data_IF_311537747952
#
_entry.id   IF_311537747952
#
_cell.length_a   1.000
_cell.length_b   1.000
_cell.length_c   1.000
_cell.angle_alpha   90.00
_cell.angle_beta   90.00
_cell.angle_gamma   90.00
#
_symmetry.space_group_name_H-M   'P 1'
#
loop_
_entity.id
_entity.type
_entity.pdbx_description
1 polymer ?
#
# COMPACT_ATOMS: atom_id res chain seq x y z
N UNK A 1 5.11 -56.25 -44.82
CA UNK A 1 6.48 -56.73 -44.20
C UNK A 1 7.07 -55.89 -43.87
N UNK A 2 7.65 -55.86 -42.42
CA UNK A 2 9.18 -55.48 -41.95
C UNK A 2 10.07 -54.33 -42.73
N UNK A 3 9.79 -53.38 -41.25
CA UNK A 3 10.93 -53.17 -40.73
C UNK A 3 12.38 -52.95 -41.25
N UNK A 4 12.20 -51.31 -41.04
CA UNK A 4 13.71 -50.44 -40.33
C UNK A 4 15.18 -50.83 -41.25
N UNK A 5 16.27 -50.16 -41.61
CA UNK A 5 17.06 -49.20 -40.67
C UNK A 5 17.65 -48.42 -41.54
N UNK A 6 17.70 -46.68 -41.27
CA UNK A 6 18.51 -45.98 -40.36
C UNK A 6 20.15 -45.70 -40.54
N UNK A 7 20.33 -44.53 -40.51
CA UNK A 7 21.48 -43.72 -41.10
C UNK A 7 21.63 -42.58 -41.85
N UNK A 8 21.86 -41.67 -41.57
CA UNK A 8 22.80 -40.81 -41.09
C UNK A 8 22.37 -39.20 -41.25
N UNK A 9 23.17 -38.52 -39.89
CA UNK A 9 23.09 -36.94 -40.42
C UNK A 9 23.14 -36.12 -39.03
N UNK A 10 23.98 -36.37 -38.48
CA UNK A 10 23.71 -35.03 -37.12
C UNK A 10 23.75 -33.32 -37.54
N UNK A 11 23.70 -32.76 -36.64
CA UNK A 11 24.15 -31.44 -36.84
C UNK A 11 22.84 -30.35 -36.87
N UNK A 12 22.77 -29.72 -35.39
CA UNK A 12 21.98 -27.98 -35.08
C UNK A 12 20.79 -27.65 -35.48
N UNK A 13 19.25 -28.23 -34.78
CA UNK A 13 18.59 -26.90 -34.83
C UNK A 13 18.68 -26.52 -33.09
N UNK A 14 19.36 -25.98 -33.57
CA UNK A 14 19.92 -24.58 -32.49
C UNK A 14 18.75 -23.68 -31.90
N UNK A 15 17.33 -23.67 -31.64
CA UNK A 15 16.38 -22.83 -31.82
C UNK A 15 16.63 -21.32 -31.70
N UNK A 16 16.05 -20.80 -32.21
CA UNK A 16 16.50 -19.27 -32.28
C UNK A 16 15.71 -18.81 -31.06
N UNK A 17 16.22 -18.71 -30.35
CA UNK A 17 15.49 -18.25 -29.16
C UNK A 17 16.54 -16.82 -28.52
N UNK A 18 16.75 -15.93 -28.87
CA UNK A 18 17.72 -14.67 -28.99
C UNK A 18 17.11 -13.67 -29.64
N UNK A 19 15.36 -13.40 -29.29
CA UNK A 19 14.55 -12.47 -29.73
C UNK A 19 15.12 -11.65 -28.89
N UNK A 20 16.00 -10.52 -29.43
CA UNK A 20 16.40 -9.75 -28.33
C UNK A 20 15.15 -8.64 -27.46
N UNK A 21 15.27 -9.39 -26.16
CA UNK A 21 14.81 -8.48 -25.16
C UNK A 21 15.20 -6.63 -25.20
N UNK A 22 14.98 -5.97 -26.26
CA UNK A 22 14.98 -4.42 -26.28
C UNK A 22 14.80 -4.13 -24.97
N UNK A 23 14.49 -4.08 -23.32
CA UNK A 23 14.33 -3.33 -22.47
C UNK A 23 14.76 -2.26 -22.81
N UNK A 24 13.49 -1.70 -23.35
CA UNK A 24 13.21 0.26 -23.57
C UNK A 24 13.13 0.70 -22.33
N UNK A 25 14.77 1.02 -21.68
CA UNK A 25 14.56 1.70 -20.77
C UNK A 25 14.31 3.68 -21.14
N UNK A 26 12.25 3.29 -20.77
CA UNK A 26 12.32 4.76 -20.82
C UNK A 26 12.70 5.95 -19.48
N UNK A 27 14.23 6.90 -20.77
CA UNK A 27 14.68 8.06 -20.16
C UNK A 27 13.81 8.73 -19.89
N UNK A 28 12.95 8.69 -18.31
CA UNK A 28 11.86 10.24 -18.12
C UNK A 28 13.28 10.59 -17.67
N UNK A 29 13.35 11.86 -18.24
CA UNK A 29 13.66 12.85 -17.91
C UNK A 29 13.00 13.50 -16.76
N UNK A 30 13.62 13.05 -15.34
CA UNK A 30 12.73 12.63 -14.20
C UNK A 30 12.38 13.83 -13.68
N UNK A 31 10.86 14.23 -13.39
CA UNK A 31 10.05 14.58 -12.40
C UNK A 31 10.73 14.07 -11.41
N UNK A 32 11.47 14.55 -10.22
CA UNK A 32 11.91 14.15 -8.89
C UNK A 32 10.02 13.98 -7.87
N UNK A 33 9.53 12.57 -7.96
CA UNK A 33 8.93 11.58 -7.66
C UNK A 33 8.85 12.42 -5.96
N UNK A 34 7.94 13.12 -5.09
CA UNK A 34 8.69 13.25 -4.21
C UNK A 34 8.63 11.77 -3.10
N UNK A 35 9.46 12.31 -2.20
CA UNK A 35 10.10 11.29 -1.26
C UNK A 35 8.64 9.90 -0.26
N UNK A 36 7.54 11.04 -0.05
CA UNK A 36 6.25 10.25 0.63
C UNK A 36 5.64 9.80 -0.33
N UNK A 37 5.44 9.62 -1.90
CA UNK A 37 5.28 8.58 -2.64
C UNK A 37 5.82 7.51 -2.63
N UNK A 38 7.29 7.57 -2.60
CA UNK A 38 8.01 6.34 -2.32
C UNK A 38 7.71 5.32 -1.36
N UNK A 39 7.55 5.95 -0.03
CA UNK A 39 7.92 5.80 1.44
C UNK A 39 6.72 5.24 1.60
N UNK A 40 5.62 4.91 1.20
CA UNK A 40 4.05 3.80 1.18
C UNK A 40 5.02 2.64 1.01
N UNK A 41 5.88 2.51 -0.51
CA UNK A 41 6.04 1.15 -0.33
C UNK A 41 7.16 0.29 -0.02
N UNK A 42 7.88 1.21 0.44
CA UNK A 42 9.39 0.59 1.31
C UNK A 42 9.04 -0.60 2.37
N UNK A 43 8.82 -1.22 2.51
CA UNK A 43 8.70 -2.09 4.07
C UNK A 43 9.66 -1.91 4.89
N UNK A 44 10.33 -0.90 4.91
CA UNK A 44 11.42 -0.62 6.22
C UNK A 44 11.08 0.92 6.66
N UNK A 45 10.18 1.54 6.07
CA UNK A 45 10.03 2.73 6.13
C UNK A 45 9.53 3.17 7.81
N UNK A 46 9.86 4.03 8.49
CA UNK A 46 9.54 5.03 9.15
C UNK A 46 8.48 5.49 9.39
N UNK A 47 7.35 5.15 10.27
CA UNK A 47 6.18 6.05 9.93
C UNK A 47 5.94 7.21 10.17
N UNK A 48 6.62 7.84 11.17
CA UNK A 48 6.63 9.34 11.48
C UNK A 48 7.55 10.20 10.11
N UNK A 49 8.54 9.29 10.08
CA UNK A 49 8.99 9.92 8.83
C UNK A 49 8.69 10.43 7.80
N UNK A 50 7.77 9.19 7.12
CA UNK A 50 6.69 9.53 6.19
C UNK A 50 5.91 10.58 6.32
N UNK A 51 5.19 10.54 7.34
CA UNK A 51 4.13 11.46 7.54
C UNK A 51 4.71 12.95 7.90
N UNK A 52 6.06 12.74 8.26
CA UNK A 52 6.98 14.24 8.26
C UNK A 52 7.04 14.34 6.89
N UNK A 53 7.43 13.60 5.86
CA UNK A 53 8.03 14.45 4.93
C UNK A 53 6.73 14.65 3.72
N UNK A 54 5.38 14.03 3.77
CA UNK A 54 4.01 13.92 4.03
C UNK A 54 3.51 15.58 4.03
N UNK A 55 3.92 15.72 4.94
CA UNK A 55 3.43 16.75 5.66
C UNK A 55 4.61 18.66 5.21
N UNK A 56 5.55 18.62 5.38
CA UNK A 56 6.39 19.13 4.59
C UNK A 56 6.26 19.22 2.93
N UNK A 57 5.95 18.57 2.34
CA UNK A 57 5.86 18.75 1.19
C UNK A 57 4.39 19.25 0.63
N UNK A 58 3.43 19.42 1.26
CA UNK A 58 1.94 19.57 1.47
C UNK A 58 1.84 21.09 2.14
N UNK A 59 2.71 21.07 3.43
CA UNK A 59 2.24 22.44 4.09
C UNK A 59 1.98 24.02 3.75
N UNK A 60 2.95 24.19 2.09
CA UNK A 60 2.77 25.27 1.56
C UNK A 60 1.91 25.08 -0.06
N UNK A 61 1.10 24.22 -0.06
CA UNK A 61 0.37 23.44 -1.41
C UNK A 61 -0.80 23.41 -1.29
N UNK A 62 -1.64 23.99 -2.43
CA UNK A 62 -2.96 23.31 -2.09
C UNK A 62 -3.35 21.50 -2.14
N UNK A 63 -3.51 21.26 -0.91
CA UNK A 63 -4.10 19.79 -1.01
C UNK A 63 -5.34 19.28 -2.04
N UNK A 64 -5.03 18.08 -3.11
CA UNK A 64 -6.18 17.84 -3.51
C UNK A 64 -7.54 17.53 -2.76
N UNK A 65 -8.65 17.97 -3.49
CA UNK A 65 -10.14 17.65 -2.59
C UNK A 65 -10.24 15.83 -2.64
N UNK A 66 -11.11 15.69 -1.27
CA UNK A 66 -11.32 14.82 -1.01
C UNK A 66 -12.43 13.72 -1.33
N UNK A 67 -12.75 12.39 -1.68
CA UNK A 67 -14.26 11.89 -1.79
C UNK A 67 -15.94 12.15 -1.19
N UNK A 68 -15.39 12.84 0.11
CA UNK A 68 -16.48 12.81 1.26
C UNK A 68 -16.59 14.64 0.54
N UNK A 69 -15.71 15.61 0.40
CA UNK A 69 -15.76 16.57 -0.12
C UNK A 69 -16.53 17.03 -1.44
N UNK A 70 -16.74 16.35 -2.04
CA UNK A 70 -17.22 16.11 -3.62
C UNK A 70 -18.58 15.58 -2.93
N UNK A 71 -18.83 14.28 -2.34
CA UNK A 71 -20.31 14.55 -2.13
C UNK A 71 -20.93 15.49 -1.21
N UNK A 72 -19.86 15.86 -0.73
CA UNK A 72 -21.12 17.41 -0.09
C UNK A 72 -21.60 18.65 -0.73
N UNK A 73 -20.32 18.33 -1.23
CA UNK A 73 -20.99 19.33 -2.65
C UNK A 73 -22.01 19.06 -3.43
N UNK A 74 -22.03 17.65 -3.77
CA UNK A 74 -23.23 17.29 -5.15
C UNK A 74 -24.69 18.12 -4.33
N UNK A 75 -24.91 17.78 -2.64
CA UNK A 75 -26.27 17.89 -2.64
C UNK A 75 -26.15 19.61 -2.38
N UNK A 76 -24.94 20.35 -2.14
CA UNK A 76 -25.55 22.20 -2.20
C UNK A 76 -24.87 22.54 -3.83
N UNK A 77 -25.59 23.08 -4.43
CA UNK A 77 -25.32 23.44 -6.19
C UNK A 77 -24.16 24.78 -5.88
N UNK A 78 -24.40 25.86 -4.75
CA UNK A 78 -23.29 26.74 -4.42
C UNK A 78 -22.18 25.95 -4.13
N UNK A 79 -21.88 25.00 -3.50
CA UNK A 79 -20.87 24.61 -3.02
C UNK A 79 -19.91 23.04 -4.64
N UNK A 80 -20.99 22.82 -5.09
CA UNK A 80 -20.75 22.37 -6.68
C UNK A 80 -19.98 23.08 -7.34
N UNK A 81 -20.62 24.06 -7.68
CA UNK A 81 -19.93 25.50 -8.97
C UNK A 81 -18.79 26.43 -8.25
N UNK A 82 -18.39 26.48 -6.83
CA UNK A 82 -17.04 26.62 -6.68
C UNK A 82 -16.45 25.67 -7.01
N UNK A 83 -16.58 24.44 -6.70
CA UNK A 83 -15.75 23.27 -6.82
C UNK A 83 -15.25 23.13 -8.57
N UNK A 84 -16.03 23.01 -8.81
CA UNK A 84 -16.15 23.70 -10.79
C UNK A 84 -15.10 24.46 -11.25
N UNK A 85 -15.49 25.82 -10.47
CA UNK A 85 -14.63 27.43 -10.96
C UNK A 85 -12.98 26.41 -10.84
N UNK A 86 -13.45 26.55 -9.33
CA UNK A 86 -11.99 25.97 -8.84
C UNK A 86 -10.90 25.07 -9.63
N UNK A 87 -11.59 23.69 -9.91
CA UNK A 87 -11.13 22.45 -10.61
C UNK A 87 -10.54 23.41 -12.17
N UNK A 88 -11.13 24.33 -12.44
CA UNK A 88 -11.36 24.62 -13.97
C UNK A 88 -9.41 25.90 -13.69
N UNK A 89 -9.47 26.35 -12.69
CA UNK A 89 -8.27 27.54 -12.55
C UNK A 89 -6.94 26.35 -12.17
N UNK A 90 -7.04 25.09 -11.70
CA UNK A 90 -6.20 24.45 -11.27
C UNK A 90 -5.45 24.09 -12.69
N UNK A 91 -4.00 24.17 -13.05
CA UNK A 91 -3.40 23.51 -14.07
C UNK A 91 -2.99 22.34 -13.89
N UNK A 92 -3.08 21.48 -15.06
CA UNK A 92 -2.62 19.60 -15.27
C UNK A 92 -1.45 19.84 -14.32
N UNK A 93 -0.38 20.42 -14.52
CA UNK A 93 0.62 20.26 -13.70
C UNK A 93 0.72 20.55 -11.93
N UNK A 94 -0.18 21.50 -11.97
CA UNK A 94 -0.63 21.59 -10.01
C UNK A 94 -0.44 19.96 -9.39
N UNK A 95 0.47 20.26 -8.30
CA UNK A 95 0.82 18.89 -7.37
C UNK A 95 -0.36 18.61 -7.09
N UNK A 96 -2.25 19.32 -6.41
CA UNK A 96 -3.36 18.38 -6.36
C UNK A 96 -3.71 17.94 -7.09
N UNK A 97 -3.53 18.27 -8.47
CA UNK A 97 -4.10 17.30 -9.49
C UNK A 97 -3.19 16.13 -9.75
N UNK A 98 -1.88 16.32 -9.66
CA UNK A 98 -0.97 15.61 -10.47
C UNK A 98 -0.67 14.47 -9.09
N UNK A 99 -1.10 14.52 -8.34
CA UNK A 99 -0.77 13.29 -7.06
C UNK A 99 -2.26 13.52 -6.41
N UNK A 100 -2.96 13.64 -6.63
CA UNK A 100 -4.36 13.26 -6.15
C UNK A 100 -4.63 11.72 -5.96
N UNK A 101 -4.58 10.86 -6.48
CA UNK A 101 -4.26 9.45 -6.40
C UNK A 101 -3.29 9.11 -5.48
N UNK A 102 -2.05 9.42 -5.25
CA UNK A 102 -1.22 9.73 -4.35
C UNK A 102 -1.06 9.98 -3.07
N UNK A 103 -2.09 11.20 -3.09
CA UNK A 103 -2.14 11.74 -1.51
C UNK A 103 -3.24 10.71 -1.01
N UNK A 104 -4.70 10.20 -1.55
CA UNK A 104 -5.81 9.56 -1.27
C UNK A 104 -4.64 8.27 -0.70
N UNK A 105 -4.10 7.37 -1.75
CA UNK A 105 -3.38 5.90 -1.41
C UNK A 105 -2.00 6.66 -0.05
N UNK A 106 -1.81 7.78 0.39
CA UNK A 106 -0.88 7.88 1.46
C UNK A 106 -2.03 8.25 2.75
N UNK A 107 -3.40 8.45 2.73
CA UNK A 107 -4.25 8.96 3.79
C UNK A 107 -4.71 7.66 4.26
N UNK A 108 -4.55 6.85 2.70
CA UNK A 108 -5.51 5.02 3.57
C UNK A 108 -4.32 4.55 4.05
N UNK A 109 -3.11 4.64 3.65
CA UNK A 109 -1.57 3.89 3.97
C UNK A 109 -1.66 4.33 5.77
N UNK A 110 -1.72 5.63 6.17
CA UNK A 110 -1.73 6.33 7.54
C UNK A 110 -2.21 6.05 8.42
N UNK A 111 -3.65 5.43 7.82
CA UNK A 111 -4.78 4.76 8.36
C UNK A 111 -5.00 3.34 8.61
N UNK A 112 -4.59 2.41 7.83
CA UNK A 112 -4.20 1.52 7.97
C UNK A 112 -2.96 0.85 8.42
N UNK A 113 -1.72 1.72 8.55
CA UNK A 113 -0.39 1.61 9.19
C UNK A 113 -0.66 1.90 10.94
N UNK A 114 -1.23 3.03 11.01
CA UNK A 114 -1.47 3.77 12.67
C UNK A 114 -1.56 2.88 13.36
N UNK A 115 -2.63 1.34 13.89
CA UNK A 115 -2.39 0.87 14.69
C UNK A 115 -1.45 -0.24 14.88
N UNK A 116 -0.65 0.04 13.87
CA UNK A 116 0.38 -1.40 13.99
C UNK A 116 2.33 -1.05 14.26
N UNK A 117 2.23 1.02 14.40
CA UNK A 117 3.12 1.69 14.78
C UNK A 117 3.65 1.65 16.65
N UNK A 118 4.56 1.37 16.20
CA UNK A 118 5.07 1.20 17.40
C UNK A 118 5.77 2.56 17.77
N UNK A 119 6.18 2.83 19.39
CA UNK A 119 6.93 3.86 19.80
C UNK A 119 7.81 4.73 19.43
N UNK A 120 8.62 4.11 18.42
CA UNK A 120 9.94 4.48 17.64
C UNK A 120 9.37 4.61 16.24
N UNK A 121 8.20 4.68 15.90
CA UNK A 121 7.68 5.08 14.38
C UNK A 121 7.87 3.56 13.75
N UNK A 122 8.63 2.38 14.31
CA UNK A 122 8.47 1.02 13.22
C UNK A 122 7.26 0.76 13.17
N UNK A 123 7.04 0.05 11.70
CA UNK A 123 6.09 -0.46 11.34
C UNK A 123 5.45 -1.88 11.69
N UNK A 124 4.96 -2.45 13.12
CA UNK A 124 5.15 -3.76 12.85
C UNK A 124 5.12 -4.67 11.30
N UNK A 125 5.78 -5.60 11.61
CA UNK A 125 5.70 -6.60 10.21
C UNK A 125 4.42 -7.72 10.31
N UNK A 126 4.31 -8.08 8.98
CA UNK A 126 3.03 -9.40 9.24
C UNK A 126 3.12 -10.23 10.33
N UNK A 127 4.31 -11.16 10.16
CA UNK A 127 4.91 -12.13 11.15
C UNK A 127 4.64 -11.19 12.57
N UNK A 128 5.04 -10.27 12.98
CA UNK A 128 4.88 -10.12 14.17
C UNK A 128 3.40 -9.98 14.80
N UNK A 129 2.28 -9.85 13.96
CA UNK A 129 0.94 -9.32 13.88
C UNK A 129 0.27 -10.58 13.89
N UNK A 130 0.73 -11.38 13.20
CA UNK A 130 0.74 -13.53 13.33
C UNK A 130 1.21 -13.77 14.85
N UNK A 131 2.30 -13.42 15.17
CA UNK A 131 3.05 -13.92 16.03
C UNK A 131 1.77 -13.50 17.35
N UNK A 132 1.60 -12.15 17.65
CA UNK A 132 0.63 -11.34 18.67
C UNK A 132 -0.74 -12.06 18.69
N UNK A 133 -1.49 -12.13 17.20
CA UNK A 133 -2.59 -12.68 17.49
C UNK A 133 -2.62 -14.69 17.94
N UNK A 134 -1.34 -15.01 17.43
CA UNK A 134 -1.29 -16.57 17.98
C UNK A 134 -1.63 -16.02 19.79
N UNK A 135 -0.51 -15.86 20.46
CA UNK A 135 -0.10 -15.30 21.60
C UNK A 135 -1.74 -15.09 22.58
N UNK A 136 -2.46 -14.03 21.97
CA UNK A 136 -3.61 -13.73 22.15
C UNK A 136 -4.96 -14.94 22.35
N UNK A 137 -4.91 -15.44 21.66
CA UNK A 137 -5.36 -16.92 21.39
C UNK A 137 -4.99 -17.68 22.10
N UNK A 138 -3.79 -17.70 22.66
CA UNK A 138 -3.65 -19.09 23.46
C UNK A 138 -4.12 -18.37 25.35
N UNK A 139 -3.45 -17.51 25.34
CA UNK A 139 -4.14 -16.33 26.58
C UNK A 139 -5.58 -15.94 26.91
N UNK A 140 -6.33 -16.38 26.00
CA UNK A 140 -8.06 -16.24 26.29
C UNK A 140 -8.23 -18.09 26.29
N UNK A 141 -7.10 -18.77 25.55
CA UNK A 141 -7.96 -20.06 26.25
C UNK A 141 -7.46 -20.66 27.80
N UNK A 142 -6.24 -20.20 28.10
CA UNK A 142 -5.75 -20.33 29.02
C UNK A 142 -6.75 -19.69 30.54
N UNK A 143 -6.89 -18.45 30.34
CA UNK A 143 -7.92 -17.59 31.24
C UNK A 143 -9.48 -18.35 30.93
N UNK A 144 -9.85 -18.82 29.97
CA UNK A 144 -10.96 -19.45 30.05
C UNK A 144 -11.10 -20.33 30.92
N UNK A 145 -10.07 -21.11 30.94
CA UNK A 145 -9.62 -22.52 31.53
C UNK A 145 -10.12 -22.47 33.39
N UNK A 146 -8.56 -21.17 33.34
CA UNK A 146 -8.85 -21.12 34.78
C UNK A 146 -10.34 -20.43 35.20
N UNK A 147 -11.12 -19.46 34.96
CA UNK A 147 -12.04 -18.95 34.86
C UNK A 147 -13.23 -20.27 35.41
N UNK A 148 -13.27 -21.55 34.29
CA UNK A 148 -14.05 -22.75 34.73
C UNK A 148 -14.13 -23.56 35.82
N UNK A 149 -12.53 -23.29 35.92
CA UNK A 149 -12.03 -24.39 37.43
C UNK A 149 -12.52 -23.83 38.46
N UNK A 150 -12.37 -22.08 38.66
CA UNK A 150 -12.70 -21.21 39.89
C UNK A 150 -14.18 -21.61 40.16
N UNK A 151 -14.66 -21.83 38.98
CA UNK A 151 -17.00 -20.91 38.91
C UNK A 151 -16.91 -22.55 39.35
N UNK A 152 -16.08 -23.86 39.21
CA UNK A 152 -16.32 -25.32 39.92
C UNK A 152 -16.09 -25.53 41.48
N UNK A 153 -15.47 -24.94 41.78
CA UNK A 153 -14.80 -25.10 43.35
C UNK A 153 -15.50 -24.22 44.11
N UNK A 154 -16.21 -23.23 43.95
CA UNK A 154 -16.92 -22.29 44.54
C UNK A 154 -18.69 -22.62 44.41
N UNK A 155 -19.01 -24.02 43.90
CA UNK A 155 -20.23 -25.16 44.28
C UNK A 155 -20.32 -25.82 44.83
N UNK A 156 -19.39 -26.05 45.90
CA UNK A 156 -19.22 -27.58 46.62
C UNK A 156 -19.16 -27.29 48.04
N UNK A 157 -19.25 -25.58 48.49
CA UNK A 157 -19.64 -25.20 49.75
C UNK A 157 -21.06 -24.94 49.98
#
# INVERSE_FOLDING_TARGET
MKILKFLQGLVIVIPILLLSHVSMAQNKTGSVTPSWITMMDDPNVNYFKAVEAFESYWKNREKPEEENEIFESAVDKRKEEELKAKSRRISATDPAKLYAFEYRKFLWWMKQTEPFVQPDGRIKSMDERIAEWKIQKQQKKEQAIKTKGQSDSGKKN
#
